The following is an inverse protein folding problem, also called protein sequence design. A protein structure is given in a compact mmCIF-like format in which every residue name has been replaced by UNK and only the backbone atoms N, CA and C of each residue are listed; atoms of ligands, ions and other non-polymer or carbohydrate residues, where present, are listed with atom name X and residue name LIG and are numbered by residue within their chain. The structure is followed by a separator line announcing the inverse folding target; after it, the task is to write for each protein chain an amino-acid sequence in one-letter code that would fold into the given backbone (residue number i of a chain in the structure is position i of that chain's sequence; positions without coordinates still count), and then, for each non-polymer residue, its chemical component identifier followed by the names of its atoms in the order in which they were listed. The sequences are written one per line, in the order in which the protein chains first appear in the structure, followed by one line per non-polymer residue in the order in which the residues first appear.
data_IF_216992011138
#
_entry.id   IF_216992011138
#
_cell.length_a   1.000
_cell.length_b   1.000
_cell.length_c   1.000
_cell.angle_alpha   90.00
_cell.angle_beta   90.00
_cell.angle_gamma   90.00
#
_symmetry.space_group_name_H-M   'P 1'
#
loop_
_entity.id
_entity.type
_entity.pdbx_description
1 polymer ?
#
# COMPACT_ATOMS: atom_id res chain seq x y z
N UNK A 1 65.94 11.62 2.66
CA UNK A 1 65.18 10.78 3.55
C UNK A 1 63.63 10.41 3.85
N UNK A 2 63.10 11.73 3.44
CA UNK A 2 61.03 10.99 3.46
C UNK A 2 60.92 10.38 2.53
N UNK A 3 61.68 10.55 1.26
CA UNK A 3 61.47 9.12 0.06
C UNK A 3 61.11 7.74 0.60
N UNK A 4 62.47 7.60 1.46
CA UNK A 4 62.49 5.86 1.78
C UNK A 4 61.65 5.60 3.09
N UNK A 5 61.26 6.60 3.77
CA UNK A 5 60.25 6.66 4.75
C UNK A 5 59.06 6.23 4.33
N UNK A 6 58.32 6.88 3.39
CA UNK A 6 57.13 6.63 3.21
C UNK A 6 56.85 4.82 1.76
N UNK A 7 58.57 4.73 1.45
CA UNK A 7 58.56 3.24 0.59
C UNK A 7 57.97 2.27 1.59
N UNK A 8 58.85 2.62 2.89
CA UNK A 8 58.64 1.38 3.88
C UNK A 8 57.27 1.18 4.66
N UNK A 9 56.56 2.59 4.92
CA UNK A 9 55.43 2.37 5.46
C UNK A 9 54.03 1.88 3.82
N UNK A 10 54.17 2.58 3.13
CA UNK A 10 53.75 1.48 1.88
C UNK A 10 53.99 -0.30 1.68
N UNK A 11 54.84 -0.52 2.13
CA UNK A 11 55.13 -1.84 1.85
C UNK A 11 54.60 -2.14 2.72
N UNK A 12 54.96 -1.94 4.49
CA UNK A 12 54.24 -2.11 5.58
C UNK A 12 52.32 -2.26 5.26
N UNK A 13 51.36 -1.25 5.01
CA UNK A 13 50.31 -1.44 4.66
C UNK A 13 50.19 -2.28 3.69
N UNK A 14 51.15 -2.76 2.37
CA UNK A 14 50.33 -3.72 1.60
C UNK A 14 50.53 -5.00 1.84
N UNK A 15 51.60 -5.37 2.78
CA UNK A 15 51.62 -6.96 3.45
C UNK A 15 50.24 -7.20 4.43
N UNK A 16 50.05 -5.94 4.99
CA UNK A 16 48.78 -6.13 5.96
C UNK A 16 47.48 -6.23 5.17
N UNK A 17 47.34 -5.50 4.25
CA UNK A 17 46.51 -5.55 3.38
C UNK A 17 46.39 -6.74 2.87
N UNK A 18 46.98 -7.40 2.40
CA UNK A 18 47.03 -8.66 1.73
C UNK A 18 47.32 -9.74 2.29
N UNK A 19 47.92 -9.58 3.74
CA UNK A 19 47.51 -10.91 4.87
C UNK A 19 45.71 -10.68 5.29
N UNK A 20 45.19 -9.70 5.33
CA UNK A 20 43.86 -9.50 5.51
C UNK A 20 42.97 -10.26 4.85
N UNK A 21 43.41 -9.91 3.23
CA UNK A 21 42.37 -10.14 2.07
C UNK A 21 42.70 -11.83 1.62
N UNK A 22 43.50 -12.35 1.82
CA UNK A 22 44.13 -13.41 1.90
C UNK A 22 43.34 -14.49 3.00
N UNK A 23 42.24 -14.14 3.90
CA UNK A 23 41.61 -14.85 4.61
C UNK A 23 40.35 -15.18 4.60
N UNK A 24 39.93 -16.61 4.14
CA UNK A 24 38.91 -16.44 3.28
C UNK A 24 37.49 -15.86 4.66
N UNK A 25 37.30 -15.62 5.47
CA UNK A 25 36.74 -15.14 7.15
C UNK A 25 36.37 -13.30 6.48
N UNK A 26 37.26 -13.24 5.55
CA UNK A 26 37.27 -11.70 4.88
C UNK A 26 36.70 -11.58 3.46
N UNK A 27 36.24 -12.53 2.85
CA UNK A 27 35.58 -12.63 1.36
C UNK A 27 34.01 -12.85 2.33
N UNK A 28 33.60 -13.70 3.20
CA UNK A 28 32.46 -13.96 3.53
C UNK A 28 31.70 -13.21 4.58
N UNK A 29 32.55 -11.66 5.09
CA UNK A 29 32.21 -11.30 5.63
C UNK A 29 31.81 -9.62 4.51
N UNK A 30 32.61 -9.67 3.80
CA UNK A 30 32.39 -8.89 2.36
C UNK A 30 31.04 -8.93 1.76
N UNK A 31 30.64 -10.54 1.67
CA UNK A 31 29.85 -10.81 0.46
C UNK A 31 28.49 -10.83 1.53
N UNK A 32 28.80 -11.70 2.96
CA UNK A 32 27.67 -12.04 3.54
C UNK A 32 26.76 -10.56 3.99
N UNK A 33 27.62 -9.46 4.14
CA UNK A 33 26.79 -8.39 5.08
C UNK A 33 25.75 -7.37 3.99
N UNK A 34 26.52 -7.37 2.98
CA UNK A 34 25.52 -6.77 2.01
C UNK A 34 24.25 -7.63 1.51
N UNK A 35 24.23 -8.85 1.34
CA UNK A 35 23.26 -9.74 1.14
C UNK A 35 22.23 -9.70 2.52
N UNK A 36 22.79 -9.88 3.55
CA UNK A 36 22.10 -10.07 5.00
C UNK A 36 21.08 -8.83 4.80
N UNK A 37 21.61 -7.47 4.83
CA UNK A 37 21.44 -6.15 4.66
C UNK A 37 20.41 -6.38 3.55
N UNK A 38 20.31 -6.58 2.48
CA UNK A 38 19.67 -6.88 1.03
C UNK A 38 18.23 -7.38 1.97
N UNK A 39 18.80 -9.08 2.38
CA UNK A 39 17.36 -9.61 2.92
C UNK A 39 16.61 -9.29 4.17
N UNK A 40 17.29 -8.23 5.20
CA UNK A 40 16.91 -7.54 6.21
C UNK A 40 15.55 -6.72 5.38
N UNK A 41 15.23 -6.23 4.06
CA UNK A 41 14.51 -5.30 3.35
C UNK A 41 13.74 -6.24 2.46
N UNK A 42 14.22 -6.91 1.26
CA UNK A 42 13.19 -7.62 0.56
C UNK A 42 12.24 -8.90 1.13
N UNK A 43 13.03 -9.88 1.97
CA UNK A 43 12.42 -10.48 3.10
C UNK A 43 10.65 -10.19 4.03
N UNK A 44 10.63 -9.08 4.63
CA UNK A 44 9.03 -8.57 5.11
C UNK A 44 8.35 -8.17 3.66
N UNK A 45 9.16 -7.30 2.82
CA UNK A 45 8.36 -7.33 1.73
C UNK A 45 7.72 -8.29 0.57
N UNK A 46 8.62 -9.40 0.76
CA UNK A 46 8.15 -10.43 -0.13
C UNK A 46 7.34 -11.39 0.61
N UNK A 47 7.10 -11.00 1.85
CA UNK A 47 5.91 -11.59 2.78
C UNK A 47 4.73 -11.02 3.06
N UNK A 48 4.73 -9.90 3.17
CA UNK A 48 3.82 -8.87 3.11
C UNK A 48 2.86 -9.05 1.55
N UNK A 49 3.75 -9.57 0.61
CA UNK A 49 3.04 -9.54 -0.69
C UNK A 49 2.24 -10.79 -1.12
N UNK A 50 3.21 -12.35 -0.12
CA UNK A 50 2.75 -13.48 -0.79
C UNK A 50 1.64 -13.87 0.79
N UNK A 51 1.21 -12.74 1.32
CA UNK A 51 0.49 -13.11 2.43
C UNK A 51 -1.00 -13.50 1.40
N UNK A 52 -1.23 -15.00 1.60
CA UNK A 52 -2.43 -15.44 0.74
C UNK A 52 -3.79 -15.28 1.61
N UNK A 53 -3.74 -14.87 3.05
CA UNK A 53 -4.45 -14.32 3.52
C UNK A 53 -5.59 -13.40 2.59
N UNK A 54 -6.96 -14.46 2.33
CA UNK A 54 -8.14 -13.63 2.10
C UNK A 54 -8.68 -12.65 2.86
N UNK A 55 -8.58 -11.28 2.14
CA UNK A 55 -9.10 -10.28 2.84
C UNK A 55 -10.35 -9.97 3.09
N UNK A 56 -11.35 -10.11 3.76
CA UNK A 56 -12.72 -10.13 3.92
C UNK A 56 -13.20 -8.62 3.98
N UNK A 57 -13.60 -8.03 3.39
CA UNK A 57 -13.52 -6.35 3.16
C UNK A 57 -15.14 -6.22 3.18
N UNK A 58 -16.01 -5.55 4.35
CA UNK A 58 -17.68 -4.71 4.55
C UNK A 58 -17.74 -3.90 3.25
N UNK A 59 -18.57 -3.54 2.66
CA UNK A 59 -18.55 -2.49 1.43
C UNK A 59 -20.31 -2.40 1.90
N UNK A 60 -20.49 -0.77 2.38
CA UNK A 60 -21.37 -0.06 2.62
C UNK A 60 -21.62 1.17 1.94
N UNK A 61 -22.35 1.22 1.02
CA UNK A 61 -22.95 1.82 -0.46
C UNK A 61 -23.96 2.65 -0.18
N UNK A 62 -24.27 3.88 0.27
CA UNK A 62 -25.23 4.80 0.38
C UNK A 62 -25.50 5.15 -0.70
N UNK A 63 -25.05 5.18 -1.81
CA UNK A 63 -24.98 5.77 -3.14
C UNK A 63 -26.09 5.22 -4.11
N UNK A 64 -26.23 3.53 -3.74
CA UNK A 64 -26.78 2.52 -4.71
C UNK A 64 -26.06 2.46 -6.17
N UNK A 65 -24.33 3.46 -6.32
CA UNK A 65 -23.99 3.54 -7.37
C UNK A 65 -22.88 2.22 -7.42
N UNK A 66 -22.46 1.84 -6.99
CA UNK A 66 -21.34 0.99 -6.64
C UNK A 66 -21.50 -1.07 -6.26
N UNK A 67 -22.65 -0.90 -6.99
CA UNK A 67 -23.79 -2.02 -7.05
C UNK A 67 -22.83 -3.51 -6.70
N UNK A 68 -22.00 -3.92 -7.65
CA UNK A 68 -21.08 -5.21 -6.96
C UNK A 68 -19.70 -5.07 -7.40
N UNK A 69 -18.79 -4.92 -5.81
CA UNK A 69 -17.23 -5.38 -6.10
C UNK A 69 -17.42 -6.85 -6.58
N UNK A 70 -16.26 -7.01 -7.56
CA UNK A 70 -15.89 -8.13 -8.04
C UNK A 70 -14.61 -9.09 -6.76
N UNK A 71 -15.28 -10.24 -6.01
CA UNK A 71 -14.11 -10.66 -5.24
C UNK A 71 -13.76 -11.61 -5.92
N UNK A 72 -11.93 -11.14 -5.89
CA UNK A 72 -10.68 -12.25 -6.92
C UNK A 72 -10.42 -13.29 -5.76
N UNK A 73 -9.19 -13.65 -5.83
CA UNK A 73 -8.40 -14.36 -4.88
C UNK A 73 -7.69 -14.04 -3.58
N UNK A 74 -7.45 -12.82 -3.70
CA UNK A 74 -7.18 -11.86 -2.39
C UNK A 74 -8.00 -11.14 -1.68
N UNK A 75 -9.35 -10.49 -2.35
CA UNK A 75 -10.08 -9.64 -1.49
C UNK A 75 -11.77 -10.77 -1.68
N UNK A 76 -12.29 -10.08 -0.67
CA UNK A 76 -13.78 -11.29 -1.20
C UNK A 76 -14.85 -9.78 -0.23
N UNK A 77 -15.59 -9.54 -0.76
CA UNK A 77 -16.49 -8.34 -0.64
C UNK A 77 -18.10 -8.82 -0.12
N UNK A 78 -18.32 -8.23 1.01
CA UNK A 78 -19.86 -8.61 1.76
C UNK A 78 -20.27 -7.28 1.55
N UNK A 79 -21.56 -7.54 1.41
CA UNK A 79 -22.24 -5.98 1.39
C UNK A 79 -23.37 -6.08 2.10
N UNK A 80 -23.07 -4.86 3.25
CA UNK A 80 -24.40 -4.41 4.30
C UNK A 80 -24.99 -3.06 3.95
N UNK A 81 -26.13 -2.68 4.37
CA UNK A 81 -26.93 -1.54 3.70
C UNK A 81 -26.66 0.04 5.18
N UNK A 82 -25.78 -0.86 6.36
CA UNK A 82 -25.89 0.23 7.91
C UNK A 82 -24.74 -0.12 8.24
N UNK A 83 -23.78 1.29 8.04
CA UNK A 83 -22.50 0.92 8.60
C UNK A 83 -22.55 1.10 10.01
N UNK A 84 -23.16 1.33 10.65
CA UNK A 84 -23.21 0.85 12.50
C UNK A 84 -23.34 -0.34 12.64
N UNK A 85 -23.98 -1.61 11.89
CA UNK A 85 -23.77 -2.81 11.77
C UNK A 85 -22.80 -2.96 11.15
N UNK A 86 -22.25 -2.61 10.22
CA UNK A 86 -21.00 -3.16 9.60
C UNK A 86 -19.60 -2.93 10.65
N UNK A 87 -19.70 -1.60 11.67
CA UNK A 87 -18.29 -1.49 12.43
C UNK A 87 -18.56 -2.27 13.39
N UNK A 88 -20.19 -2.46 14.18
CA UNK A 88 -20.56 -3.85 14.87
C UNK A 88 -19.50 -4.90 14.86
N UNK A 89 -20.08 -5.30 13.67
CA UNK A 89 -19.39 -6.72 12.87
C UNK A 89 -17.44 -6.94 12.75
N UNK A 90 -17.20 -5.25 12.19
CA UNK A 90 -15.75 -5.25 12.42
C UNK A 90 -14.86 -5.09 13.93
N UNK A 91 -16.01 -4.54 14.71
CA UNK A 91 -15.57 -4.64 16.02
C UNK A 91 -15.37 -6.17 16.43
N UNK A 92 -16.67 -7.18 16.40
CA UNK A 92 -16.98 -8.14 17.54
C UNK A 92 -16.42 -9.55 16.38
N UNK A 93 -15.57 -9.49 14.91
CA UNK A 93 -15.54 -10.50 14.80
C UNK A 93 -13.96 -10.13 13.81
N UNK A 94 -13.04 -11.34 14.00
CA UNK A 94 -11.67 -10.86 13.57
C UNK A 94 -11.92 -11.56 11.75
N UNK A 95 -13.25 -11.73 11.42
CA UNK A 95 -13.58 -12.21 9.91
C UNK A 95 -13.06 -11.23 9.08
N UNK A 96 -13.14 -10.16 9.61
CA UNK A 96 -13.05 -9.05 8.49
C UNK A 96 -11.96 -7.77 8.63
N UNK A 97 -11.36 -7.78 7.87
CA UNK A 97 -10.38 -6.75 7.48
C UNK A 97 -10.57 -5.12 7.85
N UNK A 98 -11.32 -4.74 7.13
CA UNK A 98 -11.93 -3.93 7.00
C UNK A 98 -13.44 -3.30 6.16
N UNK A 99 -13.95 -2.11 6.48
CA UNK A 99 -15.43 -1.44 5.81
C UNK A 99 -14.63 -0.29 4.81
N UNK A 100 -15.55 -0.45 3.82
CA UNK A 100 -15.12 0.23 2.55
C UNK A 100 -16.39 0.92 3.00
N UNK A 101 -16.94 2.54 3.23
CA UNK A 101 -17.81 3.35 3.05
C UNK A 101 -18.04 4.39 2.46
N UNK A 102 -19.06 4.23 1.67
CA UNK A 102 -19.21 5.68 0.37
C UNK A 102 -20.46 6.09 0.76
N UNK A 103 -20.42 7.67 1.39
CA UNK A 103 -21.44 8.15 1.72
C UNK A 103 -22.48 8.17 0.73
N UNK A 104 -23.29 8.75 1.28
CA UNK A 104 -24.40 9.58 0.21
C UNK A 104 -24.14 11.07 -0.06
N UNK A 105 -23.68 11.23 -1.07
CA UNK A 105 -23.47 12.96 -1.67
C UNK A 105 -24.21 14.08 -2.05
N UNK A 106 -24.35 15.14 -1.95
CA UNK A 106 -25.58 15.66 -2.89
C UNK A 106 -24.98 16.30 -4.00
N UNK A 107 -23.87 15.61 -4.51
CA UNK A 107 -23.36 15.62 -6.34
C UNK A 107 -23.78 14.30 -6.53
N UNK A 108 -23.91 14.54 -8.05
CA UNK A 108 -24.22 12.99 -8.67
C UNK A 108 -23.29 12.06 -8.53
N UNK A 109 -21.95 12.51 -8.73
CA UNK A 109 -20.79 11.75 -8.59
C UNK A 109 -20.06 11.60 -7.35
N UNK A 110 -19.93 10.72 -6.29
CA UNK A 110 -19.37 11.09 -5.19
C UNK A 110 -17.70 10.76 -5.68
N UNK A 111 -17.30 11.98 -4.91
CA UNK A 111 -15.49 12.19 -4.59
C UNK A 111 -14.95 11.25 -3.81
N UNK A 112 -15.75 10.43 -2.71
CA UNK A 112 -14.93 10.08 -0.96
C UNK A 112 -15.69 9.00 -1.28
N UNK A 113 -14.71 8.08 -0.74
CA UNK A 113 -14.63 6.77 -0.11
C UNK A 113 -13.99 6.67 1.57
N UNK A 114 -14.32 6.07 2.15
CA UNK A 114 -13.62 6.37 3.45
C UNK A 114 -13.41 4.56 3.92
N UNK A 115 -12.12 4.21 4.06
CA UNK A 115 -12.06 3.00 4.52
C UNK A 115 -11.84 2.98 5.97
N UNK A 116 -12.59 2.34 6.67
CA UNK A 116 -12.99 1.99 8.25
C UNK A 116 -12.19 0.84 8.55
N UNK A 117 -10.80 0.66 9.25
CA UNK A 117 -10.30 -0.66 9.88
C UNK A 117 -10.41 -0.61 11.58
N UNK A 118 -9.77 -1.77 12.03
CA UNK A 118 -9.76 -1.96 13.37
C UNK A 118 -8.20 -2.67 14.19
N UNK A 119 -7.80 -2.07 14.95
CA UNK A 119 -6.39 -2.58 15.31
C UNK A 119 -5.29 -2.12 14.51
N UNK A 120 -5.78 -3.24 13.10
CA UNK A 120 -4.40 -3.38 11.68
C UNK A 120 -4.85 -2.72 10.59
N UNK A 121 -4.48 -2.16 10.13
CA UNK A 121 -4.62 -1.36 8.33
C UNK A 121 -4.45 -2.87 7.76
N UNK A 122 -5.57 -3.06 6.48
CA UNK A 122 -5.18 -3.70 5.14
C UNK A 122 -4.17 -4.06 4.90
N UNK A 123 -3.27 -4.86 4.12
CA UNK A 123 -2.52 -4.75 3.05
C UNK A 123 -2.30 -3.93 2.10
N UNK A 124 -1.29 -3.38 1.51
CA UNK A 124 -1.16 -2.30 0.63
C UNK A 124 -1.88 -2.93 -0.87
N UNK A 125 -1.92 -3.95 -1.05
CA UNK A 125 -2.53 -5.08 -2.25
C UNK A 125 -3.69 -4.72 -1.83
N UNK A 126 -4.35 -5.04 -1.06
CA UNK A 126 -5.98 -5.18 -0.85
C UNK A 126 -6.56 -3.66 -0.88
N UNK A 127 -6.03 -2.42 -0.56
CA UNK A 127 -5.74 -1.39 -0.66
C UNK A 127 -5.99 -0.75 -2.24
N UNK A 128 -5.06 -1.27 -2.66
CA UNK A 128 -4.61 -0.78 -4.44
C UNK A 128 -5.88 -1.17 -5.00
N UNK A 129 -6.15 -2.88 -4.76
CA UNK A 129 -7.26 -3.70 -5.25
C UNK A 129 -8.61 -2.76 -5.09
N UNK A 130 -9.37 -1.99 -3.73
CA UNK A 130 -10.26 -1.38 -3.05
C UNK A 130 -10.35 -0.07 -4.36
N UNK A 131 -9.29 0.72 -4.31
CA UNK A 131 -9.26 1.89 -5.03
C UNK A 131 -9.44 1.85 -6.27
N UNK A 132 -8.65 0.79 -6.99
CA UNK A 132 -8.88 -0.01 -8.35
C UNK A 132 -10.14 0.17 -8.79
N UNK A 133 -11.26 -0.94 -8.10
CA UNK A 133 -12.26 -1.58 -8.59
C UNK A 133 -13.24 0.12 -7.66
N UNK A 134 -13.36 0.06 -7.22
CA UNK A 134 -13.80 1.98 -6.73
C UNK A 134 -13.62 2.85 -8.05
N UNK A 135 -12.50 3.08 -8.65
CA UNK A 135 -12.73 3.83 -10.28
C UNK A 135 -12.89 2.96 -10.75
N UNK A 136 -13.04 1.90 -11.19
CA UNK A 136 -13.36 1.29 -12.78
C UNK A 136 -15.12 1.38 -12.27
N UNK A 137 -15.85 0.94 -11.25
CA UNK A 137 -17.44 0.75 -10.94
C UNK A 137 -17.71 2.18 -11.55
N UNK A 138 -16.72 3.19 -10.63
CA UNK A 138 -17.36 4.43 -11.03
C UNK A 138 -17.38 5.21 -12.68
N UNK A 139 -16.32 5.09 -13.32
CA UNK A 139 -16.05 5.55 -14.04
C UNK A 139 -16.87 4.48 -15.32
N UNK A 140 -17.13 3.28 -15.24
CA UNK A 140 -18.01 2.52 -15.96
C UNK A 140 -19.47 3.19 -15.38
N UNK A 141 -19.85 3.27 -14.48
CA UNK A 141 -21.56 3.67 -14.18
C UNK A 141 -21.77 5.39 -14.87
N UNK A 142 -20.71 6.32 -14.47
CA UNK A 142 -20.54 7.56 -15.18
C UNK A 142 -20.77 7.39 -16.48
N UNK A 143 -20.11 6.49 -17.30
CA UNK A 143 -20.39 5.98 -18.91
C UNK A 143 -21.55 5.49 -19.49
N UNK A 144 -22.50 4.76 -18.68
CA UNK A 144 -24.00 3.93 -18.83
C UNK A 144 -24.31 5.28 -18.39
N UNK A 145 -24.73 6.56 -17.66
CA UNK A 145 -25.65 7.41 -17.29
C UNK A 145 -25.39 8.32 -18.21
N UNK A 146 -24.54 8.30 -18.80
CA UNK A 146 -23.78 9.95 -19.78
C UNK A 146 -24.25 9.12 -21.26
N UNK A 147 -24.96 9.24 -22.23
CA UNK A 147 -25.71 8.42 -23.27
C UNK A 147 -25.09 9.49 -24.40
N UNK A 148 -24.89 10.91 -24.04
CA UNK A 148 -24.48 12.14 -25.13
C UNK A 148 -23.40 12.88 -24.08
N UNK A 149 -21.91 12.04 -24.60
CA UNK A 149 -20.64 12.78 -24.48
C UNK A 149 -20.80 14.26 -24.49
N UNK A 150 -20.70 15.51 -23.88
CA UNK A 150 -20.73 16.50 -24.14
C UNK A 150 -18.86 16.45 -23.96
N UNK A 151 -17.76 17.48 -24.40
CA UNK A 151 -16.24 17.46 -24.20
C UNK A 151 -16.21 17.70 -23.12
N UNK A 152 -16.89 18.38 -22.14
CA UNK A 152 -16.99 18.76 -20.39
C UNK A 152 -17.07 17.22 -20.01
N UNK A 153 -18.21 16.60 -20.24
CA UNK A 153 -18.49 15.19 -19.60
C UNK A 153 -17.75 14.36 -19.71
N UNK A 154 -16.84 14.34 -20.78
CA UNK A 154 -15.37 13.38 -21.44
C UNK A 154 -14.66 13.83 -20.03
N UNK A 155 -14.51 15.01 -20.19
CA UNK A 155 -13.18 15.22 -19.18
C UNK A 155 -13.48 14.90 -17.56
N UNK A 156 -14.61 15.16 -17.44
CA UNK A 156 -15.35 14.77 -16.07
C UNK A 156 -14.85 13.13 -15.71
N UNK A 157 -15.66 12.74 -16.69
CA UNK A 157 -15.25 11.01 -16.97
C UNK A 157 -13.46 10.42 -16.56
N UNK A 158 -13.06 10.89 -17.19
CA UNK A 158 -11.29 10.76 -17.65
C UNK A 158 -11.00 11.49 -16.17
N UNK A 159 -11.28 12.31 -15.62
CA UNK A 159 -10.55 13.08 -14.35
C UNK A 159 -11.18 12.75 -13.13
N UNK A 160 -12.26 12.12 -13.55
CA UNK A 160 -12.95 11.04 -11.95
C UNK A 160 -11.86 10.36 -11.16
N UNK A 161 -11.52 11.02 -9.96
CA UNK A 161 -10.80 10.01 -9.31
C UNK A 161 -11.62 9.78 -7.97
N UNK A 162 -11.67 8.91 -7.47
CA UNK A 162 -11.97 8.38 -6.08
C UNK A 162 -10.54 8.71 -5.02
N UNK A 163 -11.20 9.36 -3.78
CA UNK A 163 -9.92 9.49 -2.98
C UNK A 163 -10.35 8.25 -1.85
N UNK A 164 -9.71 7.61 -1.38
CA UNK A 164 -9.97 6.70 -0.58
C UNK A 164 -9.48 7.09 1.10
N UNK A 165 -9.82 7.28 2.23
CA UNK A 165 -9.10 7.84 3.54
C UNK A 165 -9.24 6.60 4.09
N UNK A 166 -8.51 5.84 4.78
CA UNK A 166 -8.25 4.82 5.62
C UNK A 166 -7.93 5.93 7.18
N UNK A 167 -9.32 5.52 7.81
CA UNK A 167 -9.55 5.92 9.46
C UNK A 167 -9.11 4.74 10.66
N UNK A 168 -8.58 4.42 11.43
CA UNK A 168 -8.32 3.61 12.34
C UNK A 168 -9.78 4.54 13.44
N UNK A 169 -10.36 2.87 13.66
CA UNK A 169 -11.49 2.92 14.52
C UNK A 169 -11.78 3.64 15.69
N UNK A 170 -10.45 3.59 16.16
CA UNK A 170 -9.85 3.56 17.92
C UNK A 170 -9.22 5.03 17.94
N UNK A 171 -8.35 5.59 17.01
CA UNK A 171 -7.62 6.43 17.18
C UNK A 171 -8.71 8.00 16.76
N UNK A 172 -9.44 7.74 15.36
CA UNK A 172 -9.68 8.50 14.12
C UNK A 172 -8.90 9.18 13.54
N UNK A 173 -7.14 8.42 13.36
CA UNK A 173 -6.19 9.12 12.51
C UNK A 173 -6.18 8.29 10.95
N UNK A 174 -5.68 9.26 10.25
CA UNK A 174 -5.56 8.70 8.87
C UNK A 174 -4.10 8.67 8.75
N UNK A 175 -3.86 7.31 9.10
CA UNK A 175 -2.36 6.37 9.21
C UNK A 175 -2.25 6.18 7.42
N UNK A 176 -2.57 6.43 6.42
CA UNK A 176 -2.64 6.29 5.38
C UNK A 176 -1.36 7.40 4.48
N UNK A 177 -1.96 8.26 4.60
CA UNK A 177 -1.22 9.63 4.82
C UNK A 177 0.16 10.16 5.53
N UNK A 178 0.76 9.58 5.90
CA UNK A 178 1.56 9.43 6.61
C UNK A 178 2.91 8.21 6.04
N UNK A 179 2.04 7.30 5.98
CA UNK A 179 2.64 6.28 5.18
C UNK A 179 3.29 6.52 3.43
N UNK A 180 2.18 7.34 2.51
CA UNK A 180 2.13 7.91 1.58
C UNK A 180 2.97 8.93 1.30
N UNK A 181 3.01 9.77 2.57
CA UNK A 181 4.34 10.99 2.43
C UNK A 181 5.65 10.11 2.80
N UNK A 182 6.08 9.29 3.38
CA UNK A 182 7.14 8.22 3.61
C UNK A 182 7.63 7.77 2.47
N UNK A 183 6.83 7.39 1.91
CA UNK A 183 7.02 6.59 0.33
C UNK A 183 7.10 7.37 -0.57
N UNK A 184 6.95 8.38 -0.78
CA UNK A 184 7.16 9.55 -1.54
C UNK A 184 8.59 10.33 -1.50
N UNK A 185 9.01 10.68 -0.25
CA UNK A 185 10.21 10.92 0.41
C UNK A 185 11.30 9.99 0.12
N UNK A 186 11.17 9.10 0.08
CA UNK A 186 12.22 7.55 0.03
C UNK A 186 11.86 7.87 -1.35
N UNK A 187 11.21 8.22 -2.22
CA UNK A 187 11.31 8.02 -3.67
C UNK A 187 11.85 8.96 -4.93
N UNK A 188 11.94 9.89 -3.28
CA UNK A 188 12.17 11.56 -4.44
C UNK A 188 13.95 11.43 -4.02
N UNK A 189 14.66 10.62 -3.31
CA UNK A 189 16.11 10.63 -3.39
C UNK A 189 16.57 9.12 -4.20
#
# INVERSE_FOLDING_TARGET
QHYTIMKKILLVIQREYLARIRKKSFWILVLLVPILLAALYVIPIYLSIHSKERTNIIVVDETILFGKFRTDDEVRYTHLNDIDEAKAQLQNSEEYAAIVYIPRTETRIPSDAYLYYYAHSPNVVAINNIETQLERILKNNIMLEVYQISKDDYKMINDAMIHLHAKDLETGRDDFLEIKIALAMVLAV
#
